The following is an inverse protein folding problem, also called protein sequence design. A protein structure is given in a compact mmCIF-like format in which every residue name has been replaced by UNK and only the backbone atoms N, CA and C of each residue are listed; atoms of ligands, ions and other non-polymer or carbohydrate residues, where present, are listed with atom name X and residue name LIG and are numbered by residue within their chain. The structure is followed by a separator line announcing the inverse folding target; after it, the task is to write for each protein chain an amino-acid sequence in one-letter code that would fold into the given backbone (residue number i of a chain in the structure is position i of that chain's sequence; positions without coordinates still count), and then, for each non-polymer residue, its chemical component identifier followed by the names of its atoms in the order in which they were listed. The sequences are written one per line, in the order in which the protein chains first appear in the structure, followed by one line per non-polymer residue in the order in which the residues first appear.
data_IF_526113356398
#
_entry.id   IF_526113356398
#
_cell.length_a   1.000
_cell.length_b   1.000
_cell.length_c   1.000
_cell.angle_alpha   90.00
_cell.angle_beta   90.00
_cell.angle_gamma   90.00
#
_symmetry.space_group_name_H-M   'P 1'
#
loop_
_entity.id
_entity.type
_entity.pdbx_description
1 polymer ?
#
# COMPACT_ATOMS: atom_id res chain seq x y z
N UNK A 1 9.27 5.70 16.67
CA UNK A 1 9.06 4.04 16.56
C UNK A 1 10.27 4.44 15.62
N UNK A 2 10.95 3.27 16.24
CA UNK A 2 12.07 2.56 15.23
C UNK A 2 11.28 2.16 13.94
N UNK A 3 11.50 1.75 12.37
CA UNK A 3 10.78 1.30 11.58
C UNK A 3 11.58 0.25 11.23
N UNK A 4 10.97 -1.00 11.09
CA UNK A 4 11.38 -2.34 10.48
C UNK A 4 10.02 -2.67 10.48
N UNK A 5 9.08 -2.26 8.85
CA UNK A 5 8.04 -2.72 8.74
C UNK A 5 8.28 -3.68 6.70
N UNK A 6 9.40 -3.75 6.72
CA UNK A 6 9.65 -3.73 5.22
C UNK A 6 11.05 -4.60 5.00
N UNK A 7 11.78 -5.24 4.37
CA UNK A 7 12.49 -6.16 4.06
C UNK A 7 13.91 -5.07 4.29
N UNK A 8 13.49 -3.66 3.82
CA UNK A 8 14.79 -2.78 3.92
C UNK A 8 15.45 -2.27 5.33
N UNK A 9 14.90 -2.81 6.39
CA UNK A 9 14.87 -3.01 7.78
C UNK A 9 15.85 -1.41 7.77
N UNK A 10 15.63 -0.40 7.86
CA UNK A 10 16.62 0.60 7.25
C UNK A 10 16.34 1.42 9.08
N UNK A 11 15.88 0.86 10.04
CA UNK A 11 15.88 1.20 11.47
C UNK A 11 15.59 2.68 11.61
N UNK A 12 15.04 3.63 10.96
CA UNK A 12 15.04 4.70 10.45
C UNK A 12 13.94 5.44 11.87
N UNK A 13 13.61 6.48 12.11
CA UNK A 13 12.66 6.93 13.08
C UNK A 13 11.50 7.46 12.09
N UNK A 14 10.35 6.63 12.72
CA UNK A 14 8.95 7.00 12.13
C UNK A 14 8.02 7.50 12.67
N UNK A 15 7.60 9.04 12.75
CA UNK A 15 6.19 9.41 13.60
C UNK A 15 5.55 9.90 12.86
N UNK A 16 4.37 10.68 13.42
CA UNK A 16 3.61 11.51 12.88
C UNK A 16 4.01 12.66 11.51
N UNK A 17 5.27 13.39 11.95
CA UNK A 17 5.47 14.00 11.40
C UNK A 17 6.99 14.14 10.64
N UNK A 18 7.90 12.53 11.35
CA UNK A 18 9.11 12.25 10.92
C UNK A 18 9.23 11.26 10.09
N UNK A 19 9.69 11.20 9.15
CA UNK A 19 9.83 10.74 7.66
C UNK A 19 11.66 9.95 7.20
N UNK A 20 11.91 9.36 8.20
CA UNK A 20 13.81 9.43 7.80
C UNK A 20 14.27 8.49 7.43
N UNK A 21 12.82 7.09 7.09
CA UNK A 21 13.50 5.68 6.41
C UNK A 21 13.19 5.95 4.51
N UNK A 22 13.83 4.93 4.25
CA UNK A 22 13.77 4.69 2.90
C UNK A 22 12.73 5.22 1.91
N UNK A 23 11.54 4.64 2.28
CA UNK A 23 10.11 4.92 1.84
C UNK A 23 10.12 6.52 1.55
N UNK A 24 10.43 7.58 2.90
CA UNK A 24 10.27 9.04 3.07
C UNK A 24 9.08 9.34 3.73
N UNK A 25 8.13 7.79 4.53
CA UNK A 25 7.36 8.11 4.68
C UNK A 25 6.39 8.50 5.94
N UNK A 26 5.97 9.15 7.10
CA UNK A 26 5.61 9.13 8.23
C UNK A 26 4.99 7.93 8.56
N UNK A 27 4.38 7.80 9.80
CA UNK A 27 3.81 6.66 10.18
C UNK A 27 2.50 6.60 10.19
N UNK A 28 1.62 8.35 9.97
CA UNK A 28 0.54 7.96 9.85
C UNK A 28 0.41 7.96 8.07
N UNK A 29 -0.92 7.57 8.12
CA UNK A 29 -1.11 7.23 5.92
C UNK A 29 -0.70 8.42 5.02
N UNK A 30 -0.01 8.45 4.08
CA UNK A 30 -0.07 9.43 3.09
C UNK A 30 -0.64 8.71 1.93
N UNK A 31 -1.86 8.84 1.29
CA UNK A 31 -2.94 8.61 0.16
C UNK A 31 -2.99 9.61 -0.97
N UNK A 32 -2.25 8.97 -1.74
CA UNK A 32 -2.37 9.89 -3.30
C UNK A 32 -3.45 10.25 -3.98
N UNK A 33 -4.61 8.69 -3.78
CA UNK A 33 -5.94 8.76 -4.33
C UNK A 33 -6.82 7.64 -3.76
N UNK A 34 -8.20 8.13 -3.45
CA UNK A 34 -8.90 6.77 -3.03
C UNK A 34 -10.04 6.76 -4.17
N UNK A 35 -10.27 5.85 -4.73
CA UNK A 35 -11.59 5.87 -5.43
C UNK A 35 -11.93 4.21 -6.21
N UNK A 36 -12.70 4.40 -6.69
CA UNK A 36 -13.33 3.29 -7.94
C UNK A 36 -12.29 2.95 -8.87
N UNK A 37 -11.55 2.12 -9.12
CA UNK A 37 -10.83 1.97 -10.41
C UNK A 37 -10.66 0.56 -11.27
N UNK A 38 -11.60 0.77 -12.24
CA UNK A 38 -11.86 -0.30 -13.60
C UNK A 38 -10.78 -0.82 -13.89
N UNK A 39 -9.18 -0.65 -13.96
CA UNK A 39 -8.35 -0.98 -14.86
C UNK A 39 -7.25 -2.07 -14.20
N UNK A 40 -7.88 -2.89 -12.67
CA UNK A 40 -7.22 -3.97 -12.59
C UNK A 40 -7.57 -4.51 -13.22
N UNK A 41 -6.69 -5.74 -12.91
CA UNK A 41 -7.31 -6.72 -13.13
C UNK A 41 -8.61 -7.56 -13.08
N UNK A 42 -9.14 -8.33 -14.42
CA UNK A 42 -10.97 -8.26 -14.78
C UNK A 42 -11.35 -8.83 -13.81
N UNK A 43 -10.31 -10.14 -13.00
CA UNK A 43 -11.00 -10.16 -11.98
C UNK A 43 -10.96 -10.06 -10.47
N UNK A 44 -10.63 -8.59 -10.54
CA UNK A 44 -10.34 -7.78 -9.38
C UNK A 44 -11.15 -6.30 -9.41
N UNK A 45 -10.72 -6.14 -10.84
CA UNK A 45 -11.99 -5.20 -11.13
C UNK A 45 -13.55 -5.36 -11.47
N UNK A 46 -13.72 -6.48 -11.83
CA UNK A 46 -15.08 -6.80 -12.31
C UNK A 46 -15.86 -5.89 -13.34
N UNK A 47 -17.55 -5.83 -12.81
CA UNK A 47 -18.26 -4.74 -13.23
C UNK A 47 -18.32 -3.84 -12.77
N UNK A 48 -18.10 -3.37 -11.00
CA UNK A 48 -17.98 -1.95 -10.38
C UNK A 48 -16.83 -1.29 -9.94
N UNK A 49 -16.02 -2.00 -10.56
CA UNK A 49 -14.54 -1.84 -9.76
C UNK A 49 -13.70 -2.07 -8.93
N UNK A 50 -12.70 -1.92 -8.78
CA UNK A 50 -11.94 -1.90 -6.88
C UNK A 50 -12.06 -1.01 -6.45
N UNK A 51 -12.24 -0.87 -5.15
CA UNK A 51 -12.04 0.88 -4.21
C UNK A 51 -10.46 0.36 -3.96
N UNK A 52 -9.75 1.48 -4.84
CA UNK A 52 -8.65 1.53 -4.96
C UNK A 52 -7.97 2.53 -3.95
N UNK A 53 -6.79 2.38 -2.95
CA UNK A 53 -6.28 3.31 -2.16
C UNK A 53 -4.88 2.74 -2.87
N UNK A 54 -4.53 4.31 -3.07
CA UNK A 54 -3.28 4.77 -3.13
C UNK A 54 -1.99 5.15 -2.75
N UNK A 55 -1.06 4.18 -1.94
CA UNK A 55 0.03 4.88 -0.90
C UNK A 55 0.56 5.61 -1.74
N UNK A 56 1.43 6.72 -0.75
CA UNK A 56 2.72 7.23 -1.30
C UNK A 56 3.72 6.96 -0.61
N UNK A 57 4.63 7.38 -1.40
CA UNK A 57 6.13 6.17 -1.00
C UNK A 57 6.07 5.01 -1.61
N UNK A 58 7.44 4.12 -1.62
CA UNK A 58 7.74 2.71 -1.88
C UNK A 58 8.96 2.67 -1.47
N UNK A 59 8.75 0.85 -1.21
CA UNK A 59 10.15 0.08 -0.92
C UNK A 59 11.05 -0.07 -1.47
N UNK A 60 10.41 0.46 -3.02
CA UNK A 60 11.40 0.43 -4.14
C UNK A 60 11.38 1.52 -4.64
N UNK A 61 12.29 1.85 -5.70
CA UNK A 61 11.83 3.12 -6.36
C UNK A 61 12.90 2.58 -7.65
N UNK A 62 11.91 1.73 -8.44
CA UNK A 62 12.11 0.94 -9.92
C UNK A 62 12.03 2.41 -11.25
N UNK A 63 13.20 2.33 -11.52
CA UNK A 63 13.28 3.69 -12.31
C UNK A 63 12.38 3.93 -13.63
N UNK A 64 11.98 2.49 -13.84
CA UNK A 64 10.65 2.43 -14.71
C UNK A 64 8.98 2.79 -14.06
N UNK A 65 8.89 2.92 -12.97
CA UNK A 65 7.58 3.00 -11.99
C UNK A 65 6.55 4.05 -13.01
N UNK A 66 5.70 3.95 -13.13
CA UNK A 66 4.52 4.47 -13.95
C UNK A 66 4.03 5.44 -12.98
N UNK A 67 4.22 5.53 -11.47
CA UNK A 67 3.36 5.78 -10.72
C UNK A 67 4.41 7.13 -9.65
N UNK A 68 5.94 7.54 -10.47
CA UNK A 68 6.91 7.94 -10.25
C UNK A 68 6.54 9.06 -9.21
N UNK A 69 5.34 9.89 -9.51
CA UNK A 69 5.08 10.89 -8.71
C UNK A 69 4.64 10.71 -7.72
N UNK A 70 3.93 9.65 -6.96
CA UNK A 70 3.25 8.90 -6.34
C UNK A 70 4.53 8.16 -5.37
N UNK A 71 5.09 7.38 -5.58
CA UNK A 71 6.03 6.28 -4.89
C UNK A 71 7.57 7.13 -5.12
N UNK A 72 7.90 7.96 -5.37
CA UNK A 72 9.32 8.91 -5.34
C UNK A 72 9.35 10.31 -4.84
N UNK A 73 8.06 10.81 -5.75
CA UNK A 73 8.27 11.89 -5.45
C UNK A 73 7.24 12.39 -3.83
N UNK A 74 6.32 11.02 -3.76
CA UNK A 74 5.56 10.96 -2.63
C UNK A 74 4.21 11.68 -2.77
N UNK A 75 3.95 12.28 -4.03
CA UNK A 75 2.87 13.10 -3.97
C UNK A 75 1.61 12.42 -2.86
N UNK A 76 0.90 13.00 -1.82
CA UNK A 76 0.05 12.77 -1.66
C UNK A 76 -0.95 13.24 0.06
N UNK A 77 -1.54 13.10 0.39
CA UNK A 77 -2.39 13.49 1.44
C UNK A 77 -2.34 12.93 2.77
N UNK A 78 -1.30 13.29 3.90
CA UNK A 78 -1.18 12.54 5.16
C UNK A 78 -2.73 12.61 6.03
N UNK A 79 -2.98 11.69 6.41
CA UNK A 79 -4.66 10.95 6.94
C UNK A 79 -4.77 10.14 8.03
N UNK A 80 -5.13 10.51 8.62
CA UNK A 80 -5.48 9.80 10.06
C UNK A 80 -6.17 8.27 10.07
N UNK A 81 -5.63 7.50 10.85
CA UNK A 81 -6.43 6.02 10.96
C UNK A 81 -7.70 6.19 10.46
N UNK A 82 -8.14 6.99 11.53
CA UNK A 82 -10.23 7.45 11.51
C UNK A 82 -10.70 7.74 10.05
N UNK A 83 -9.69 8.29 9.52
CA UNK A 83 -9.92 8.93 7.86
C UNK A 83 -9.66 7.42 7.25
N UNK A 84 -8.65 6.93 6.83
CA UNK A 84 -8.39 5.47 6.38
C UNK A 84 -9.81 4.52 6.45
N UNK A 85 -9.96 4.56 7.76
CA UNK A 85 -11.58 3.79 8.22
C UNK A 85 -12.56 4.27 7.04
N UNK A 86 -12.67 5.59 7.57
CA UNK A 86 -13.64 6.01 6.91
C UNK A 86 -14.02 5.90 5.06
N UNK A 87 -11.97 5.98 4.57
CA UNK A 87 -12.27 5.75 2.99
C UNK A 87 -12.50 4.40 2.66
N UNK A 88 -11.69 3.35 3.20
CA UNK A 88 -12.65 1.89 3.10
C UNK A 88 -13.62 2.07 3.46
N UNK A 89 -14.73 2.47 3.94
CA UNK A 89 -16.43 2.54 4.24
C UNK A 89 -17.05 3.08 3.28
N UNK A 90 -16.58 4.53 2.46
CA UNK A 90 -16.98 5.10 1.39
C UNK A 90 -16.95 4.51 0.15
N UNK A 91 -15.63 3.83 0.17
CA UNK A 91 -15.32 2.81 -1.19
C UNK A 91 -16.76 1.33 -1.11
N UNK A 92 -16.15 0.98 -0.22
CA UNK A 92 -17.84 -0.22 -0.01
C UNK A 92 -19.15 0.38 -0.54
N UNK A 93 -19.44 1.54 0.31
CA UNK A 93 -20.77 2.14 0.14
C UNK A 93 -20.80 2.29 -1.03
N UNK A 94 -20.01 2.81 -2.11
CA UNK A 94 -19.96 3.05 -3.56
C UNK A 94 -19.90 2.03 -4.10
N UNK A 95 -20.06 0.55 -4.04
CA UNK A 95 -20.36 -0.90 -4.44
C UNK A 95 -19.07 -1.43 -4.98
N UNK A 96 -18.03 -1.16 -4.37
CA UNK A 96 -16.65 -1.97 -4.80
C UNK A 96 -16.72 -3.57 -4.62
N UNK A 97 -16.21 -3.87 -5.49
CA UNK A 97 -16.05 -5.29 -4.97
C UNK A 97 -14.73 -5.76 -4.30
N UNK A 98 -14.12 -4.31 -3.98
CA UNK A 98 -13.02 -5.20 -2.58
C UNK A 98 -12.51 -3.79 -2.53
N UNK A 99 -11.35 -3.69 -1.24
CA UNK A 99 -10.97 -2.68 -0.84
C UNK A 99 -9.14 -2.96 -1.31
N UNK A 100 -8.67 -2.42 -2.30
CA UNK A 100 -7.40 -2.26 -2.99
C UNK A 100 -6.34 -1.77 -2.64
N UNK A 101 -5.45 -1.82 -1.66
CA UNK A 101 -4.48 -1.51 -1.27
C UNK A 101 -3.54 -1.58 -1.99
N UNK A 102 -2.72 -0.08 -2.55
CA UNK A 102 -1.87 -0.42 -3.78
C UNK A 102 -0.20 0.33 -3.05
N UNK A 103 0.49 -0.71 -3.19
CA UNK A 103 2.05 0.07 -2.51
C UNK A 103 1.54 -0.07 -0.92
N UNK A 104 1.60 -0.70 -0.07
CA UNK A 104 0.69 -0.95 1.50
C UNK A 104 1.89 -1.55 2.33
N UNK A 105 2.71 -2.09 1.92
CA UNK A 105 3.78 -2.65 2.68
C UNK A 105 4.26 -1.71 4.17
N UNK A 106 4.57 0.06 3.76
CA UNK A 106 5.05 0.28 4.72
C UNK A 106 4.33 0.79 5.43
N UNK A 107 2.92 0.66 5.23
CA UNK A 107 1.58 0.78 5.83
C UNK A 107 0.69 -0.27 6.23
N UNK A 108 1.37 -1.43 6.36
CA UNK A 108 0.63 -2.29 7.06
C UNK A 108 0.15 -2.43 8.61
N UNK A 109 0.65 -1.80 9.34
CA UNK A 109 0.16 -1.35 10.89
C UNK A 109 -0.66 -0.74 10.65
N UNK A 110 -0.93 0.17 10.10
CA UNK A 110 -1.72 1.59 9.70
C UNK A 110 -3.28 0.90 9.23
N UNK A 111 -3.19 0.00 8.48
CA UNK A 111 -4.13 -0.07 7.45
C UNK A 111 -4.61 -1.19 8.91
N UNK A 112 -4.03 -2.33 9.78
CA UNK A 112 -4.61 -3.39 10.76
C UNK A 112 -5.08 -2.22 11.70
N UNK A 113 -4.72 -0.83 11.74
CA UNK A 113 -5.30 -0.57 12.94
C UNK A 113 -6.52 0.35 12.48
N UNK A 114 -6.38 1.08 11.22
CA UNK A 114 -7.75 1.36 10.76
C UNK A 114 -8.68 0.00 10.24
N UNK A 115 -8.74 -1.12 10.31
CA UNK A 115 -9.23 -2.29 10.18
C UNK A 115 -10.17 -2.36 11.42
N UNK A 116 -9.44 -2.46 12.76
CA UNK A 116 -9.56 -2.02 14.09
C UNK A 116 -10.97 -1.68 14.13
N UNK A 117 -11.46 -0.20 13.38
CA UNK A 117 -12.19 1.03 12.98
C UNK A 117 -13.58 0.11 12.12
N UNK A 118 -12.73 -0.07 11.31
CA UNK A 118 -14.09 -0.19 10.34
C UNK A 118 -13.57 -1.29 9.28
N UNK A 119 -13.99 -2.91 9.62
CA UNK A 119 -13.72 -3.95 8.29
C UNK A 119 -15.01 -3.95 7.25
N UNK A 120 -14.08 -3.76 6.17
CA UNK A 120 -15.03 -4.15 5.10
C UNK A 120 -15.77 -5.59 5.02
N UNK A 121 -16.84 -5.33 4.82
CA UNK A 121 -17.55 -6.95 4.19
C UNK A 121 -17.25 -7.67 3.29
N UNK A 122 -16.21 -6.98 2.21
CA UNK A 122 -15.84 -7.08 0.60
C UNK A 122 -14.39 -7.47 1.08
N UNK A 123 -13.64 -8.54 -0.20
CA UNK A 123 -12.18 -8.78 -0.35
C UNK A 123 -11.46 -7.47 0.19
N UNK A 124 -10.66 -7.90 0.96
CA UNK A 124 -8.91 -7.19 0.80
C UNK A 124 -8.05 -7.44 0.27
N UNK A 125 -7.46 -6.87 -0.76
CA UNK A 125 -6.68 -6.94 -1.59
C UNK A 125 -5.25 -6.29 -1.25
N UNK A 126 -4.17 -7.31 -1.17
CA UNK A 126 -2.46 -6.48 -1.03
C UNK A 126 -2.00 -6.43 -2.44
N UNK A 127 -1.98 -5.39 -2.91
CA UNK A 127 -0.94 -5.12 -4.06
C UNK A 127 -0.01 -4.11 -3.86
N UNK A 128 1.22 -5.40 -4.40
CA UNK A 128 2.53 -4.30 -4.13
C UNK A 128 3.79 -4.86 -5.21
N UNK A 129 4.62 -4.84 -4.87
CA UNK A 129 5.98 -4.90 -5.49
C UNK A 129 6.54 -6.31 -5.24
N UNK A 130 6.08 -7.04 -4.52
CA UNK A 130 6.70 -7.97 -3.94
C UNK A 130 7.62 -8.23 -3.14
N UNK A 131 8.16 -7.18 -3.08
CA UNK A 131 9.61 -6.79 -2.06
C UNK A 131 9.08 -6.86 -0.47
N UNK A 132 8.90 -7.86 0.25
CA UNK A 132 7.44 -8.00 1.54
C UNK A 132 8.46 -8.84 2.27
N UNK A 133 8.00 -8.47 3.83
CA UNK A 133 8.42 -9.16 4.77
C UNK A 133 7.17 -10.13 5.21
N UNK A 134 7.65 -11.18 4.61
CA UNK A 134 6.30 -12.30 4.93
C UNK A 134 5.64 -12.56 6.39
N UNK A 135 6.88 -12.41 7.55
CA UNK A 135 5.90 -12.30 8.98
C UNK A 135 4.92 -11.47 8.83
N UNK A 136 5.00 -10.43 8.53
CA UNK A 136 3.91 -8.86 8.67
C UNK A 136 2.86 -9.16 7.44
N UNK A 137 2.79 -10.18 6.47
CA UNK A 137 1.77 -9.90 5.85
C UNK A 137 1.13 -11.66 5.81
N UNK A 138 1.60 -12.41 6.59
CA UNK A 138 1.14 -13.81 6.80
C UNK A 138 -0.32 -14.11 7.71
N UNK A 139 -0.09 -13.09 8.42
CA UNK A 139 -1.20 -12.57 9.45
C UNK A 139 -2.78 -12.75 8.62
N UNK A 140 -3.61 -13.55 7.68
CA UNK A 140 -5.03 -13.20 7.66
C UNK A 140 -5.43 -12.33 7.58
N UNK A 141 -5.02 -11.16 7.78
CA UNK A 141 -5.89 -9.82 7.53
C UNK A 141 -6.49 -9.36 5.94
N UNK A 142 -5.76 -9.87 4.78
CA UNK A 142 -5.49 -9.67 2.91
C UNK A 142 -6.07 -11.57 2.74
N UNK A 143 -7.56 -11.10 1.76
CA UNK A 143 -7.67 -12.16 1.06
C UNK A 143 -7.21 -12.47 -0.62
N UNK A 144 -6.59 -11.47 -0.47
CA UNK A 144 -6.34 -11.34 -1.84
C UNK A 144 -5.10 -10.67 -2.07
N UNK A 145 -3.85 -11.80 -3.18
CA UNK A 145 -2.28 -11.30 -2.77
C UNK A 145 -2.36 -11.33 -4.50
N UNK A 146 -1.75 -9.40 -4.48
CA UNK A 146 -1.72 -9.08 -6.51
C UNK A 146 0.17 -8.69 -5.93
N UNK A 147 0.80 -9.67 -6.60
CA UNK A 147 2.60 -9.48 -6.04
C UNK A 147 2.94 -9.30 -7.67
N UNK A 148 3.90 -8.17 -7.68
CA UNK A 148 4.53 -8.12 -9.25
C UNK A 148 5.62 -8.96 -9.35
N UNK A 149 5.68 -10.08 -10.10
CA UNK A 149 6.98 -10.23 -10.19
C UNK A 149 7.67 -9.95 -11.19
N UNK A 150 9.03 -8.92 -10.63
CA UNK A 150 9.21 -7.58 -11.77
C UNK A 150 10.21 -8.28 -12.35
N UNK A 151 11.04 -9.03 -11.28
CA UNK A 151 13.05 -9.42 -11.96
C UNK A 151 13.03 -10.94 -11.37
N UNK A 152 14.14 -11.71 -12.11
CA UNK A 152 14.26 -13.41 -12.19
C UNK A 152 15.28 -12.99 -11.42
N UNK A 153 16.22 -12.17 -11.14
CA UNK A 153 17.53 -12.38 -10.81
C UNK A 153 17.68 -10.95 -9.50
N UNK A 154 18.40 -11.15 -8.31
CA UNK A 154 18.42 -9.85 -7.92
C UNK A 154 20.01 -8.98 -8.10
N UNK A 155 20.19 -9.17 -8.96
CA UNK A 155 20.93 -7.94 -9.98
C UNK A 155 20.88 -7.22 -10.65
N UNK A 156 19.72 -8.15 -11.03
CA UNK A 156 18.64 -7.11 -12.27
C UNK A 156 18.06 -5.96 -11.03
N UNK A 157 17.41 -6.88 -10.58
CA UNK A 157 16.76 -5.91 -8.86
C UNK A 157 17.46 -4.86 -8.63
N UNK A 158 18.35 -4.99 -8.24
CA UNK A 158 19.55 -4.12 -7.60
C UNK A 158 19.80 -2.93 -8.53
N UNK A 159 19.88 -2.99 -9.67
CA UNK A 159 19.83 -2.34 -10.95
C UNK A 159 19.26 -1.15 -11.07
N UNK A 160 17.95 -1.77 -11.55
CA UNK A 160 17.13 -1.04 -11.53
C UNK A 160 15.20 -0.83 -10.50
N UNK A 161 15.55 -0.96 -9.15
CA UNK A 161 14.95 -1.07 -8.34
C UNK A 161 15.12 -1.03 -6.70
N UNK A 162 16.34 -0.67 -6.35
CA UNK A 162 17.75 -0.50 -5.55
C UNK A 162 17.47 -1.30 -4.50
#
# INVERSE_FOLDING_TARGET
MICNQCPRRCNAIREANIAEGFCGMPSEPVVARADLHLWEEPCISGSSGSGTIFFSGCVLKCVFCQNSVISTERFGKKISINRLAQIMKELEDKGAHNINFVTPTHYVHAIKDALKIYTPKIPLVYNCGGYEDLDLIKEDVFDIYLFDLKYLSSETSLKYSL
#
